data_IF_538911951500
#
_entry.id   IF_538911951500
#
_cell.length_a   1.000
_cell.length_b   1.000
_cell.length_c   1.000
_cell.angle_alpha   90.00
_cell.angle_beta   90.00
_cell.angle_gamma   90.00
#
_symmetry.space_group_name_H-M   'P 1'
#
loop_
_entity.id
_entity.type
_entity.pdbx_description
1 polymer ?
#
# COMPACT_ATOMS: atom_id res chain seq x y z
N UNK A 1 -0.06 -20.05 -22.26
CA UNK A 1 0.88 -19.82 -21.06
C UNK A 1 0.30 -18.87 -20.28
N UNK A 2 -0.91 -18.44 -19.45
CA UNK A 2 -1.12 -17.38 -19.25
C UNK A 2 0.44 -17.09 -18.41
N UNK A 3 0.66 -15.22 -18.69
CA UNK A 3 1.64 -14.68 -18.12
C UNK A 3 0.67 -14.29 -16.62
N UNK A 4 1.22 -15.04 -15.61
CA UNK A 4 0.79 -14.34 -14.25
C UNK A 4 1.91 -13.05 -14.22
N UNK A 5 1.89 -12.40 -14.48
CA UNK A 5 2.51 -10.92 -14.34
C UNK A 5 2.54 -11.59 -12.37
N UNK A 6 3.57 -11.95 -11.84
CA UNK A 6 3.80 -12.09 -10.36
C UNK A 6 4.27 -10.31 -10.45
N UNK A 7 3.34 -9.54 -9.81
CA UNK A 7 3.01 -8.52 -9.17
C UNK A 7 3.87 -8.62 -7.97
N UNK A 8 5.17 -8.90 -8.07
CA UNK A 8 6.06 -8.51 -6.74
C UNK A 8 6.09 -7.28 -6.37
N UNK A 9 5.29 -7.10 -5.20
CA UNK A 9 5.02 -6.32 -4.76
C UNK A 9 6.57 -6.38 -3.60
N UNK A 10 7.30 -5.46 -3.70
CA UNK A 10 9.18 -5.07 -3.19
C UNK A 10 9.06 -4.02 -2.55
N UNK A 11 9.85 -3.91 -1.30
CA UNK A 11 9.51 -2.39 -0.81
C UNK A 11 9.84 -1.26 -1.88
N UNK A 12 10.92 -1.17 -2.82
CA UNK A 12 11.02 -0.29 -3.79
C UNK A 12 9.83 -0.17 -4.55
N UNK A 13 8.44 -1.23 -4.79
CA UNK A 13 7.47 -0.84 -5.78
C UNK A 13 6.37 0.08 -4.46
N UNK A 14 6.56 -0.28 -3.23
CA UNK A 14 5.70 0.43 -2.19
C UNK A 14 6.39 1.77 -2.63
N UNK A 15 7.67 1.90 -2.06
CA UNK A 15 8.21 3.35 -1.97
C UNK A 15 7.86 4.24 -3.25
N UNK A 16 8.32 3.56 -4.81
CA UNK A 16 7.35 4.41 -5.43
C UNK A 16 5.74 4.56 -5.72
N UNK A 17 4.81 3.99 -5.47
CA UNK A 17 3.66 4.04 -5.11
C UNK A 17 3.11 4.92 -4.06
N UNK A 18 4.17 5.00 -3.31
CA UNK A 18 3.84 6.33 -1.78
C UNK A 18 4.43 7.82 -2.75
N UNK A 19 5.73 7.79 -3.00
CA UNK A 19 6.11 9.01 -3.67
C UNK A 19 5.50 9.65 -4.78
N UNK A 20 4.55 8.63 -5.32
CA UNK A 20 3.81 9.06 -6.33
C UNK A 20 2.39 9.75 -5.31
N UNK A 21 1.41 9.12 -4.82
CA UNK A 21 0.33 9.64 -4.32
C UNK A 21 1.28 10.75 -3.10
N UNK A 22 2.21 10.95 -2.82
CA UNK A 22 2.94 12.14 -1.58
C UNK A 22 2.75 13.56 -3.21
N UNK A 23 3.51 13.07 -4.28
CA UNK A 23 3.49 14.16 -5.33
C UNK A 23 2.55 14.53 -5.95
N UNK A 24 1.10 13.62 -6.12
CA UNK A 24 0.15 14.07 -6.43
C UNK A 24 -0.71 14.74 -5.63
N UNK A 25 -0.98 14.17 -4.36
CA UNK A 25 -1.68 14.72 -3.28
C UNK A 25 -1.25 15.94 -2.70
N UNK A 26 0.83 16.09 -2.72
CA UNK A 26 1.26 17.20 -1.66
C UNK A 26 0.80 16.67 -0.59
N UNK A 27 1.21 15.52 -0.35
CA UNK A 27 1.02 15.25 1.30
C UNK A 27 2.78 14.25 1.35
N UNK A 28 2.73 14.18 2.66
CA UNK A 28 3.95 13.72 3.12
C UNK A 28 3.65 12.41 3.72
N UNK A 29 3.99 10.78 3.34
CA UNK A 29 3.60 9.77 3.91
C UNK A 29 5.43 8.97 4.72
N UNK A 30 5.84 10.13 5.45
CA UNK A 30 7.18 9.73 5.91
C UNK A 30 6.78 8.76 7.08
N UNK A 31 6.00 8.59 7.40
CA UNK A 31 5.63 8.03 9.02
C UNK A 31 5.41 6.55 8.44
N UNK A 32 4.69 6.07 7.09
CA UNK A 32 4.30 5.37 6.62
C UNK A 32 5.97 4.69 6.17
N UNK A 33 6.76 5.27 5.17
CA UNK A 33 7.54 4.78 4.68
C UNK A 33 8.64 4.70 5.80
N UNK A 34 8.80 5.42 6.88
CA UNK A 34 9.78 4.99 7.72
C UNK A 34 8.98 3.18 8.47
N UNK A 35 7.47 3.10 8.66
CA UNK A 35 7.04 2.08 9.12
C UNK A 35 7.16 0.40 8.39
N UNK A 36 7.50 1.18 6.95
CA UNK A 36 7.63 0.31 6.22
C UNK A 36 8.80 -0.23 5.90
N UNK A 37 9.91 0.60 6.10
CA UNK A 37 11.85 0.37 6.06
C UNK A 37 11.93 -0.27 7.48
N UNK A 38 11.06 -0.58 8.50
CA UNK A 38 11.18 -1.12 10.22
C UNK A 38 10.21 -2.47 9.82
N UNK A 39 9.63 -2.74 9.21
CA UNK A 39 8.41 -3.89 9.07
C UNK A 39 8.09 -4.44 7.63
N UNK A 40 9.41 -4.53 7.04
CA UNK A 40 9.17 -4.31 5.46
C UNK A 40 8.58 -5.55 5.22
N UNK A 41 8.90 -7.05 5.61
CA UNK A 41 7.90 -8.58 5.41
C UNK A 41 6.44 -8.34 5.62
N UNK A 42 6.18 -7.71 6.87
CA UNK A 42 4.80 -7.87 7.14
C UNK A 42 3.94 -6.35 6.52
N UNK A 43 4.39 -5.56 5.78
CA UNK A 43 3.76 -4.67 5.26
C UNK A 43 3.60 -4.84 3.88
N UNK A 44 4.72 -5.20 2.82
CA UNK A 44 4.56 -6.42 1.77
C UNK A 44 3.57 -7.26 1.80
N UNK A 45 3.56 -7.97 3.04
CA UNK A 45 2.26 -9.25 2.68
C UNK A 45 0.91 -8.69 3.22
N UNK A 46 0.51 -7.66 4.04
CA UNK A 46 -0.74 -7.04 3.69
C UNK A 46 -0.80 -6.12 2.67
N UNK A 47 0.01 -5.53 1.68
CA UNK A 47 -0.36 -4.97 0.84
C UNK A 47 -0.42 -5.94 -0.38
N UNK A 48 0.01 -7.42 -0.18
CA UNK A 48 -0.10 -8.17 -0.94
C UNK A 48 -1.60 -8.53 -0.92
N UNK A 49 -1.90 -9.23 0.29
CA UNK A 49 -3.42 -9.83 0.96
C UNK A 49 -3.89 -8.82 0.30
N UNK A 50 -3.77 -7.10 0.53
CA UNK A 50 -5.10 -6.13 0.28
C UNK A 50 -5.28 -6.06 -1.56
N UNK A 51 -3.95 -6.15 -1.76
CA UNK A 51 -4.13 -5.84 -3.56
C UNK A 51 -5.04 -7.58 -4.58
N UNK A 52 -5.55 -8.52 -3.69
CA UNK A 52 -5.73 -9.88 -3.99
C UNK A 52 -7.18 -9.49 -4.19
N UNK A 53 -7.79 -8.65 -3.25
CA UNK A 53 -9.00 -8.27 -2.91
C UNK A 53 -9.61 -7.58 -4.35
N UNK A 54 -10.87 -8.03 -5.13
CA UNK A 54 -11.49 -7.50 -6.04
C UNK A 54 -12.30 -5.91 -5.67
N UNK A 55 -12.91 -5.75 -4.08
CA UNK A 55 -13.60 -5.00 -3.84
C UNK A 55 -12.88 -3.67 -2.85
N UNK A 56 -13.58 -2.55 -3.89
CA UNK A 56 -12.53 -1.51 -3.35
C UNK A 56 -12.68 -0.95 -1.29
N UNK A 57 -13.90 -1.23 -1.24
CA UNK A 57 -14.49 -1.59 0.57
C UNK A 57 -13.89 -2.39 1.31
N UNK A 58 -13.39 -3.80 0.71
CA UNK A 58 -12.94 -4.59 0.90
C UNK A 58 -11.47 -3.95 1.17
N UNK A 59 -10.59 -3.75 0.48
CA UNK A 59 -9.49 -2.77 0.64
C UNK A 59 -9.41 -1.55 1.65
N UNK A 60 -10.13 -1.04 1.81
CA UNK A 60 -10.19 0.51 2.56
C UNK A 60 -10.45 -0.27 3.88
N UNK A 61 -11.39 -0.85 4.55
CA UNK A 61 -11.53 -1.97 5.57
C UNK A 61 -10.62 -2.56 6.34
N UNK A 62 -9.57 -3.19 5.34
CA UNK A 62 -8.27 -4.07 5.76
C UNK A 62 -7.30 -2.86 5.97
N UNK A 63 -7.15 -1.86 4.83
CA UNK A 63 -6.26 -0.51 5.59
C UNK A 63 -6.37 0.02 6.78
N UNK A 64 -7.61 0.36 7.16
CA UNK A 64 -8.11 0.99 7.89
C UNK A 64 -7.99 0.23 9.46
N UNK A 65 -7.76 -1.28 9.06
CA UNK A 65 -7.91 -2.16 10.43
C UNK A 65 -6.35 -2.24 10.18
N UNK A 66 -5.92 -2.84 9.85
CA UNK A 66 -3.85 -2.91 9.73
C UNK A 66 -2.94 -1.97 10.06
N UNK A 67 -3.55 -0.55 9.05
CA UNK A 67 -2.84 0.62 9.38
C UNK A 67 -3.65 1.54 10.29
N UNK A 68 -4.18 0.99 11.42
CA UNK A 68 -4.79 1.76 12.16
C UNK A 68 -4.09 3.00 12.59
N UNK A 69 -2.93 2.68 12.85
CA UNK A 69 -2.03 4.36 13.37
C UNK A 69 -1.76 5.03 12.36
N UNK A 70 -2.08 5.19 10.84
CA UNK A 70 -2.58 5.58 9.93
C UNK A 70 -3.62 6.30 9.26
N UNK A 71 -4.53 5.74 10.05
CA UNK A 71 -6.61 6.23 10.07
C UNK A 71 -6.96 7.84 8.93
N UNK A 72 -5.92 8.90 9.85
CA UNK A 72 -5.74 9.78 8.86
C UNK A 72 -5.18 9.69 7.36
N UNK A 73 -4.26 8.97 6.73
CA UNK A 73 -4.02 8.69 5.91
C UNK A 73 -4.18 7.53 5.12
N UNK A 74 -5.73 6.73 5.60
CA UNK A 74 -6.17 5.45 5.30
C UNK A 74 -6.58 5.63 3.53
N UNK A 75 -6.88 6.91 3.07
CA UNK A 75 -7.16 6.87 1.41
C UNK A 75 -6.33 6.66 0.97
N UNK A 76 -4.62 7.50 1.58
CA UNK A 76 -3.61 7.34 1.06
C UNK A 76 -3.04 6.03 0.44
N UNK A 77 -3.00 5.62 1.86
CA UNK A 77 -2.35 4.06 1.33
C UNK A 77 -3.21 3.12 1.33
N UNK A 78 -4.55 3.88 0.52
CA UNK A 78 -5.20 2.34 -0.17
C UNK A 78 -4.96 3.01 -1.91
N UNK A 79 -4.78 4.31 -2.27
CA UNK A 79 -4.07 4.68 -3.71
C UNK A 79 -2.81 3.87 -4.00
N UNK A 80 -1.86 4.08 -2.50
CA UNK A 80 -0.96 3.26 -2.70
C UNK A 80 -1.06 1.53 -3.05
N UNK A 81 -1.97 1.19 -2.78
CA UNK A 81 -2.65 -0.31 -2.85
C UNK A 81 -3.23 -0.69 -3.79
N UNK A 82 -4.03 0.39 -4.81
CA UNK A 82 -4.45 0.61 -5.67
C UNK A 82 -2.86 0.33 -7.00
N UNK A 83 -1.86 1.21 -7.22
CA UNK A 83 -1.29 1.90 -7.76
C UNK A 83 -0.22 0.42 -8.00
N UNK A 84 -0.17 -0.92 -6.77
CA UNK A 84 0.62 -1.60 -6.88
C UNK A 84 -0.07 -3.00 -7.09
N UNK A 85 -1.60 -3.15 -7.66
CA UNK A 85 -2.62 -3.94 -7.79
C UNK A 85 -2.16 -3.96 -9.59
#
# INVERSE_FOLDING_TARGET
>A
MNHIETTNITEESILKAVTKVENIHKVRLDSFKQYLHNHSSEVIDLLKTITTFSSLDEKYLRIDKDFTQFSDKSTHILEVSLLLS
#
